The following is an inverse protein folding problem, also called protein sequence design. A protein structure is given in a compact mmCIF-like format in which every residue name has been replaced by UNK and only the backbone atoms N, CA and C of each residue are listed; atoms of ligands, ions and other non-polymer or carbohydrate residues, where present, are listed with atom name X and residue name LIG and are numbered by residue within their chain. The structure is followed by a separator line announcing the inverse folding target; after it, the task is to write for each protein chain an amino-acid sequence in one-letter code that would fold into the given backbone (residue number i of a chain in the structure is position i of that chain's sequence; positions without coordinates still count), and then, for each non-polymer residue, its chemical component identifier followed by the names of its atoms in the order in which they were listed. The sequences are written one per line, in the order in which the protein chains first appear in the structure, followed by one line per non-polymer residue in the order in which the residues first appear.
data_IF_948905856106
#
_entry.id   IF_948905856106
#
_cell.length_a   1.000
_cell.length_b   1.000
_cell.length_c   1.000
_cell.angle_alpha   90.00
_cell.angle_beta   90.00
_cell.angle_gamma   90.00
#
_symmetry.space_group_name_H-M   'P 1'
#
loop_
_entity.id
_entity.type
_entity.pdbx_description
1 polymer ?
#
# COMPACT_ATOMS: atom_id res chain seq x y z
N UNK A 1 -22.71 97.16 -4.05
CA UNK A 1 -23.01 95.70 -4.39
C UNK A 1 -23.63 95.22 -5.76
N UNK A 2 -23.00 95.65 -6.92
CA UNK A 2 -24.09 95.25 -7.94
C UNK A 2 -24.39 93.44 -8.21
N UNK A 3 -24.98 93.36 -8.24
CA UNK A 3 -25.30 91.72 -8.46
C UNK A 3 -25.77 91.67 -9.97
N UNK A 4 -24.88 91.25 -10.69
CA UNK A 4 -25.04 90.86 -12.40
C UNK A 4 -25.94 89.54 -13.01
N UNK A 5 -27.25 89.85 -12.81
CA UNK A 5 -27.92 88.52 -13.28
C UNK A 5 -28.06 88.33 -14.52
N UNK A 6 -27.34 86.98 -14.88
CA UNK A 6 -27.18 86.24 -16.04
C UNK A 6 -28.44 85.49 -16.40
N UNK A 7 -29.13 86.01 -17.30
CA UNK A 7 -30.37 84.94 -18.02
C UNK A 7 -29.58 83.56 -18.71
N UNK A 8 -30.38 82.69 -18.22
CA UNK A 8 -30.09 81.34 -18.76
C UNK A 8 -31.56 81.64 -19.88
N UNK A 9 -30.32 81.45 -20.72
CA UNK A 9 -31.48 81.05 -22.39
C UNK A 9 -31.54 79.67 -22.56
N UNK A 10 -33.19 79.19 -22.13
CA UNK A 10 -33.36 77.87 -21.78
C UNK A 10 -33.95 77.47 -23.61
N UNK A 11 -33.03 77.14 -24.24
CA UNK A 11 -33.52 76.59 -25.67
C UNK A 11 -34.04 75.25 -25.32
N UNK A 12 -35.10 75.36 -26.04
CA UNK A 12 -36.21 74.34 -25.86
C UNK A 12 -35.47 72.90 -26.81
N UNK A 13 -35.86 71.90 -27.00
CA UNK A 13 -35.16 70.85 -27.08
C UNK A 13 -35.83 70.75 -28.91
N UNK A 14 -37.07 71.18 -28.78
CA UNK A 14 -37.23 71.50 -30.41
C UNK A 14 -36.40 72.67 -31.23
N UNK A 15 -36.25 73.12 -30.99
CA UNK A 15 -35.36 74.30 -31.70
C UNK A 15 -33.70 73.79 -31.89
N UNK A 16 -33.23 73.30 -31.09
CA UNK A 16 -32.10 72.62 -30.81
C UNK A 16 -31.92 71.38 -32.05
N UNK A 17 -33.05 70.47 -32.51
CA UNK A 17 -33.15 69.77 -33.63
C UNK A 17 -33.57 70.45 -34.61
N UNK A 18 -34.41 71.68 -34.36
CA UNK A 18 -34.59 72.51 -35.60
C UNK A 18 -33.33 72.95 -36.75
N UNK A 19 -32.49 73.69 -35.12
CA UNK A 19 -31.17 74.36 -35.35
C UNK A 19 -30.31 72.70 -35.88
N UNK A 20 -30.19 71.46 -35.85
CA UNK A 20 -29.56 70.79 -35.91
C UNK A 20 -29.97 69.96 -37.47
N UNK A 21 -31.03 70.19 -37.70
CA UNK A 21 -31.33 69.61 -39.15
C UNK A 21 -31.02 70.32 -40.14
N UNK A 22 -30.96 71.95 -39.94
CA UNK A 22 -31.20 73.13 -40.61
C UNK A 22 -29.42 73.04 -41.15
N UNK A 23 -28.40 72.61 -39.94
CA UNK A 23 -27.32 72.72 -40.06
C UNK A 23 -26.69 72.07 -40.83
N UNK A 24 -27.24 70.30 -40.86
CA UNK A 24 -27.07 68.85 -41.44
C UNK A 24 -27.69 69.66 -43.18
N UNK A 25 -28.62 70.29 -43.55
CA UNK A 25 -28.97 70.68 -44.88
C UNK A 25 -28.14 71.72 -45.32
N UNK A 26 -27.63 72.77 -44.60
CA UNK A 26 -26.57 73.32 -45.04
C UNK A 26 -25.25 72.78 -45.43
N UNK A 27 -24.61 72.28 -44.46
CA UNK A 27 -23.61 71.14 -44.95
C UNK A 27 -23.53 70.33 -46.03
N UNK A 28 -25.14 69.96 -46.28
CA UNK A 28 -25.17 68.79 -47.34
C UNK A 28 -25.13 69.46 -48.72
N UNK A 29 -25.71 70.92 -48.87
CA UNK A 29 -25.60 71.81 -49.64
C UNK A 29 -24.45 72.56 -50.09
N UNK A 30 -23.91 72.78 -48.94
CA UNK A 30 -22.53 73.05 -49.10
C UNK A 30 -21.51 71.98 -49.99
N UNK A 31 -21.18 70.91 -49.55
CA UNK A 31 -20.83 69.55 -50.15
C UNK A 31 -21.06 69.35 -51.41
N UNK A 32 -22.46 69.85 -51.93
CA UNK A 32 -22.77 69.69 -53.29
C UNK A 32 -21.99 70.89 -54.48
N UNK A 33 -22.09 72.12 -53.75
CA UNK A 33 -21.20 73.57 -54.23
C UNK A 33 -20.19 73.46 -54.45
N UNK A 34 -19.14 72.86 -53.85
CA UNK A 34 -17.69 73.14 -53.37
C UNK A 34 -17.08 71.65 -53.98
N UNK A 35 -16.79 71.00 -54.81
CA UNK A 35 -16.15 69.93 -55.14
C UNK A 35 -14.62 70.04 -55.07
N UNK A 36 -14.10 71.98 -54.99
CA UNK A 36 -12.75 71.34 -55.06
C UNK A 36 -12.37 71.32 -53.30
N UNK A 37 -13.31 71.36 -52.45
CA UNK A 37 -12.78 71.68 -50.88
C UNK A 37 -12.76 70.07 -50.45
N UNK A 38 -12.60 69.29 -50.82
CA UNK A 38 -13.32 67.80 -50.70
C UNK A 38 -11.63 67.40 -50.48
N UNK A 39 -10.76 67.38 -51.56
CA UNK A 39 -8.97 66.94 -51.44
C UNK A 39 -8.72 67.46 -49.82
N UNK A 40 -8.74 68.37 -48.91
CA UNK A 40 -8.51 68.92 -47.85
C UNK A 40 -8.97 67.96 -47.10
N UNK A 41 -10.33 67.40 -46.91
CA UNK A 41 -10.90 66.84 -46.18
C UNK A 41 -10.62 65.60 -45.89
N UNK A 42 -10.77 64.68 -47.17
CA UNK A 42 -10.27 63.55 -47.63
C UNK A 42 -8.34 63.04 -47.60
N UNK A 43 -7.86 64.20 -47.24
CA UNK A 43 -6.45 64.17 -46.53
C UNK A 43 -6.60 64.33 -44.92
N UNK A 44 -7.60 65.10 -44.05
CA UNK A 44 -7.49 65.40 -42.90
C UNK A 44 -8.10 63.48 -42.14
N UNK A 45 -8.91 62.85 -43.25
CA UNK A 45 -9.71 61.79 -42.68
C UNK A 45 -8.32 60.48 -43.23
N UNK A 46 -7.63 60.40 -44.05
CA UNK A 46 -7.17 59.25 -43.89
C UNK A 46 -5.68 59.66 -43.19
N UNK A 47 -5.56 61.00 -42.98
CA UNK A 47 -4.02 61.28 -41.91
C UNK A 47 -4.54 61.09 -40.14
N UNK A 48 -5.52 61.42 -39.86
CA UNK A 48 -5.97 61.21 -38.59
C UNK A 48 -7.17 59.86 -38.30
N UNK A 49 -7.96 59.70 -39.20
CA UNK A 49 -8.83 58.58 -38.60
C UNK A 49 -8.48 56.96 -38.76
N UNK A 50 -7.95 57.16 -40.14
CA UNK A 50 -7.47 55.47 -40.19
C UNK A 50 -6.01 55.33 -39.46
N UNK A 51 -5.31 55.86 -39.14
CA UNK A 51 -4.00 55.24 -38.03
C UNK A 51 -4.89 55.28 -36.54
N UNK A 52 -6.27 56.17 -36.47
CA UNK A 52 -6.84 55.71 -35.03
C UNK A 52 -7.80 54.73 -34.99
N UNK A 53 -7.97 54.27 -36.29
CA UNK A 53 -9.51 53.13 -36.50
C UNK A 53 -8.35 51.80 -36.65
N UNK A 54 -6.92 52.14 -37.14
CA UNK A 54 -5.85 51.01 -37.13
C UNK A 54 -5.38 51.07 -35.51
N UNK A 55 -5.26 51.58 -34.76
CA UNK A 55 -4.70 52.09 -33.30
C UNK A 55 -5.82 51.20 -32.84
N UNK A 56 -6.88 51.54 -32.34
CA UNK A 56 -7.95 50.48 -31.68
C UNK A 56 -8.36 49.57 -32.28
N UNK A 57 -8.14 48.73 -33.54
CA UNK A 57 -8.04 47.22 -33.65
C UNK A 57 -7.08 46.72 -33.39
N UNK A 58 -5.66 47.19 -32.73
CA UNK A 58 -4.63 46.69 -32.56
C UNK A 58 -4.65 46.39 -31.13
N UNK A 59 -5.34 47.92 -30.85
CA UNK A 59 -5.42 47.37 -29.01
C UNK A 59 -6.53 46.43 -28.81
N UNK A 60 -7.47 46.29 -29.20
CA UNK A 60 -8.66 45.47 -28.99
C UNK A 60 -7.93 43.79 -29.08
N UNK A 61 -6.92 43.81 -30.57
CA UNK A 61 -6.61 42.35 -30.62
C UNK A 61 -5.74 42.30 -29.35
N UNK A 62 -5.05 43.20 -29.18
CA UNK A 62 -3.88 42.61 -27.91
C UNK A 62 -4.39 42.40 -26.75
N UNK A 63 -5.73 42.94 -26.24
CA UNK A 63 -6.55 42.63 -24.83
C UNK A 63 -7.02 41.80 -25.55
N UNK A 64 -7.69 41.08 -26.54
CA UNK A 64 -8.04 40.11 -26.87
C UNK A 64 -7.39 38.49 -26.60
N UNK A 65 -6.49 38.86 -26.67
CA UNK A 65 -5.12 37.83 -26.95
C UNK A 65 -4.78 37.57 -25.33
N UNK A 66 -4.70 38.50 -24.56
CA UNK A 66 -4.14 38.94 -23.03
C UNK A 66 -5.42 37.97 -22.00
N UNK A 67 -6.52 37.98 -22.71
CA UNK A 67 -7.67 38.26 -22.11
C UNK A 67 -8.18 36.19 -22.21
N UNK A 68 -7.57 36.42 -23.99
CA UNK A 68 -6.99 34.83 -24.04
C UNK A 68 -6.54 33.62 -23.30
N UNK A 69 -5.31 34.72 -22.96
CA UNK A 69 -4.21 34.20 -22.20
C UNK A 69 -4.05 33.81 -20.83
N UNK A 70 -4.91 34.68 -20.40
CA UNK A 70 -5.62 34.35 -19.07
C UNK A 70 -6.49 33.23 -18.78
N UNK A 71 -7.70 33.00 -19.73
CA UNK A 71 -8.33 32.49 -19.46
C UNK A 71 -7.90 30.47 -19.71
N UNK A 72 -6.97 30.51 -20.80
CA UNK A 72 -5.94 29.11 -21.20
C UNK A 72 -5.11 29.13 -19.75
N UNK A 73 -4.63 30.03 -19.11
CA UNK A 73 -3.78 29.89 -18.08
C UNK A 73 -4.53 29.25 -16.71
N UNK A 74 -5.42 30.13 -16.67
CA UNK A 74 -6.55 29.67 -15.14
C UNK A 74 -7.08 28.30 -15.55
N UNK A 75 -7.65 27.67 -16.73
CA UNK A 75 -7.96 26.37 -17.07
C UNK A 75 -7.15 25.16 -17.05
N UNK A 76 -5.37 25.56 -17.65
CA UNK A 76 -4.38 24.70 -17.14
C UNK A 76 -4.47 24.53 -15.54
N UNK A 77 -4.22 25.39 -14.96
CA UNK A 77 -3.89 25.54 -13.55
C UNK A 77 -5.69 24.85 -12.64
N UNK A 78 -6.53 24.90 -13.36
CA UNK A 78 -7.17 23.89 -12.80
C UNK A 78 -7.27 22.32 -13.18
N UNK A 79 -7.00 22.48 -14.41
CA UNK A 79 -6.89 21.22 -15.08
C UNK A 79 -5.23 20.18 -13.92
N UNK A 80 -4.15 21.64 -13.67
CA UNK A 80 -3.36 21.17 -12.94
C UNK A 80 -3.63 20.24 -11.68
N UNK A 81 -3.85 21.37 -10.86
CA UNK A 81 -4.55 20.43 -9.60
C UNK A 81 -5.42 19.36 -9.38
N UNK A 82 -6.98 19.46 -10.74
CA UNK A 82 -7.59 18.02 -11.05
C UNK A 82 -6.56 16.76 -11.34
N UNK A 83 -5.48 16.79 -11.96
CA UNK A 83 -4.32 16.32 -12.30
C UNK A 83 -3.24 15.74 -10.93
N UNK A 84 -3.38 16.67 -10.19
CA UNK A 84 -2.72 16.23 -8.97
C UNK A 84 -3.64 15.50 -7.81
N UNK A 85 -5.08 15.91 -7.60
CA UNK A 85 -6.03 14.68 -7.32
C UNK A 85 -6.46 13.73 -7.50
N UNK A 86 -5.97 13.59 -8.81
CA UNK A 86 -6.45 12.52 -9.23
C UNK A 86 -4.59 11.53 -9.03
N UNK A 87 -4.22 11.72 -9.33
CA UNK A 87 -2.75 11.08 -9.15
C UNK A 87 -2.43 10.59 -7.73
N UNK A 88 -3.03 11.82 -6.66
CA UNK A 88 -3.17 11.25 -5.55
C UNK A 88 -4.25 10.63 -4.84
N UNK A 89 -5.30 10.19 -5.72
CA UNK A 89 -6.30 9.35 -5.46
C UNK A 89 -6.15 8.22 -6.19
N UNK A 90 -5.07 7.74 -7.41
CA UNK A 90 -4.64 6.86 -7.41
C UNK A 90 -3.54 6.18 -6.93
N UNK A 91 -2.30 7.02 -6.19
CA UNK A 91 -1.62 6.45 -5.34
C UNK A 91 -2.41 5.67 -3.87
N UNK A 92 -3.23 6.40 -3.44
CA UNK A 92 -3.66 5.25 -2.41
C UNK A 92 -4.61 4.53 -2.68
N UNK A 93 -5.04 4.40 -3.98
CA UNK A 93 -5.98 2.78 -4.27
C UNK A 93 -4.74 1.76 -4.85
N UNK A 94 -3.80 2.66 -5.79
CA UNK A 94 -2.78 1.48 -5.79
C UNK A 94 -1.91 0.96 -4.55
N UNK A 95 -1.84 1.57 -3.19
CA UNK A 95 -1.16 1.19 -2.02
C UNK A 95 -2.23 0.42 -1.50
N UNK A 96 -3.30 0.49 -1.16
CA UNK A 96 -4.70 -0.02 -1.21
C UNK A 96 -4.53 -1.65 -1.74
N UNK A 97 -4.17 -1.67 -3.77
CA UNK A 97 -4.10 -2.86 -3.93
C UNK A 97 -3.14 -3.46 -3.75
N UNK A 98 -2.14 -3.24 -3.50
CA UNK A 98 -0.65 -4.00 -2.80
C UNK A 98 -1.13 -4.07 -1.46
N UNK A 99 -1.77 -3.83 -0.88
CA UNK A 99 -1.67 -4.37 0.63
C UNK A 99 -2.53 -5.76 0.44
N UNK A 100 -3.97 -5.57 -0.86
CA UNK A 100 -4.83 -6.31 -1.10
C UNK A 100 -5.00 -7.85 -1.34
N UNK A 101 -3.85 -7.42 -2.40
CA UNK A 101 -2.95 -8.20 -2.63
C UNK A 101 -1.65 -9.13 -1.75
N UNK A 102 -1.34 -8.37 -1.13
CA UNK A 102 -0.55 -9.16 -0.38
C UNK A 102 -1.15 -9.99 0.89
N UNK A 103 -2.13 -9.88 1.33
CA UNK A 103 -3.43 -10.34 1.89
C UNK A 103 -3.79 -11.49 1.43
N UNK A 104 -4.50 -11.60 -0.01
CA UNK A 104 -4.74 -12.53 -0.69
C UNK A 104 -3.47 -13.56 -0.72
N UNK A 105 -2.41 -13.53 -1.05
CA UNK A 105 -1.12 -14.13 -1.23
C UNK A 105 -1.04 -15.08 0.59
N UNK A 106 -1.14 -14.61 1.20
CA UNK A 106 -0.75 -14.70 2.20
C UNK A 106 -2.04 -15.66 3.19
N UNK A 107 -3.68 -14.97 2.32
CA UNK A 107 -4.58 -16.69 2.78
C UNK A 107 -4.42 -17.57 1.95
N UNK A 108 -3.98 -17.60 0.96
CA UNK A 108 -3.83 -18.73 0.18
C UNK A 108 -2.66 -19.43 0.45
N UNK A 109 -1.93 -18.67 0.95
CA UNK A 109 -0.57 -20.00 1.53
C UNK A 109 -0.94 -20.53 3.12
N UNK A 110 -2.11 -19.87 3.84
CA UNK A 110 -2.83 -20.42 4.90
C UNK A 110 -3.72 -21.60 4.55
N UNK A 111 -4.55 -21.28 3.25
CA UNK A 111 -5.26 -22.59 2.85
C UNK A 111 -4.63 -23.66 2.16
N UNK A 112 -3.62 -23.25 1.83
CA UNK A 112 -2.48 -24.54 0.99
C UNK A 112 -1.39 -25.67 2.25
N UNK A 113 -1.67 -24.18 3.61
CA UNK A 113 -1.18 -25.52 4.89
C UNK A 113 -1.91 -26.01 5.19
N UNK A 114 -3.35 -25.82 4.94
CA UNK A 114 -4.41 -26.13 5.63
C UNK A 114 -5.02 -27.62 4.60
N UNK A 115 -4.95 -27.79 3.65
CA UNK A 115 -5.05 -28.61 3.04
C UNK A 115 -3.69 -30.15 3.39
N UNK A 116 -2.81 -29.22 3.20
CA UNK A 116 -1.05 -30.62 4.03
C UNK A 116 -1.77 -31.70 5.14
N UNK A 117 -2.28 -30.79 5.91
CA UNK A 117 -3.34 -31.47 7.70
C UNK A 117 -4.59 -31.58 7.71
N UNK A 118 -5.12 -32.58 6.73
CA UNK A 118 -6.69 -32.68 6.73
C UNK A 118 -7.04 -33.79 8.08
N UNK A 119 -5.93 -34.68 8.63
CA UNK A 119 -6.46 -35.25 9.86
C UNK A 119 -6.62 -34.72 10.94
N UNK A 120 -6.21 -33.09 10.86
CA UNK A 120 -6.41 -32.72 12.33
C UNK A 120 -7.39 -31.12 12.26
N UNK A 121 -8.04 -31.31 13.35
CA UNK A 121 -9.33 -29.76 13.07
C UNK A 121 -8.33 -28.65 13.50
N UNK A 122 -8.40 -27.50 12.94
CA UNK A 122 -7.40 -26.34 12.85
C UNK A 122 -8.45 -25.04 12.82
N UNK A 123 -7.48 -24.17 13.50
CA UNK A 123 -8.26 -22.98 13.23
C UNK A 123 -7.45 -21.83 12.99
N UNK A 124 -7.67 -21.45 12.29
CA UNK A 124 -6.83 -19.72 11.88
C UNK A 124 -6.63 -18.73 13.08
N UNK A 125 -5.78 -18.74 13.41
CA UNK A 125 -4.96 -17.51 14.35
C UNK A 125 -4.56 -16.00 13.74
N UNK A 126 -4.55 -14.98 14.12
CA UNK A 126 -3.46 -13.63 13.62
C UNK A 126 -2.29 -12.97 14.79
N UNK A 127 -1.53 -12.85 14.17
CA UNK A 127 -0.77 -12.45 15.45
C UNK A 127 -0.80 -10.92 16.20
N UNK A 128 -1.17 -11.10 17.15
CA UNK A 128 -1.54 -9.72 17.89
C UNK A 128 -0.23 -9.04 18.43
N UNK A 129 0.73 -9.76 18.96
CA UNK A 129 2.01 -9.00 19.77
C UNK A 129 3.15 -9.93 19.94
N UNK A 130 4.20 -9.88 18.92
CA UNK A 130 5.49 -10.11 19.35
C UNK A 130 6.44 -9.66 20.63
N UNK A 131 7.44 -10.37 21.05
CA UNK A 131 8.01 -9.90 22.20
C UNK A 131 8.94 -8.88 21.99
N UNK A 132 9.32 -7.90 22.38
CA UNK A 132 10.39 -6.91 21.79
C UNK A 132 11.90 -7.16 22.16
N UNK A 133 12.04 -7.95 22.46
CA UNK A 133 13.42 -8.91 23.24
C UNK A 133 13.73 -8.90 21.73
N UNK A 134 13.16 -10.19 21.67
CA UNK A 134 13.65 -11.53 21.05
C UNK A 134 12.53 -11.71 19.74
N UNK A 135 12.57 -11.26 18.87
CA UNK A 135 10.86 -11.23 17.73
C UNK A 135 10.89 -12.83 17.11
N UNK A 136 11.39 -13.59 17.50
CA UNK A 136 11.33 -15.00 16.91
C UNK A 136 11.49 -16.01 17.98
N UNK A 137 11.10 -16.01 19.58
CA UNK A 137 10.66 -17.00 20.01
C UNK A 137 9.48 -17.04 20.58
N UNK A 138 9.06 -15.99 20.82
CA UNK A 138 7.52 -15.43 21.67
C UNK A 138 6.64 -14.75 20.82
N UNK A 139 5.43 -14.98 20.46
CA UNK A 139 4.19 -14.42 20.22
C UNK A 139 2.97 -14.49 20.83
N UNK A 140 2.10 -13.38 20.62
CA UNK A 140 0.59 -13.62 21.20
C UNK A 140 -0.17 -14.00 19.86
N UNK A 141 -1.23 -14.42 19.69
CA UNK A 141 -2.70 -14.74 19.09
C UNK A 141 -3.99 -14.33 19.49
N UNK A 142 -4.97 -13.56 19.05
CA UNK A 142 -5.94 -13.57 18.78
C UNK A 142 -6.89 -14.49 19.03
N UNK A 143 -6.64 -15.98 20.02
CA UNK A 143 -7.28 -16.80 19.84
C UNK A 143 -6.95 -17.59 21.23
N UNK A 144 -8.04 -18.06 21.92
CA UNK A 144 -7.98 -18.30 22.93
C UNK A 144 -9.17 -19.68 23.36
N UNK A 145 -9.11 -19.82 25.17
CA UNK A 145 -10.01 -20.98 24.99
C UNK A 145 -11.41 -20.93 24.62
N UNK A 146 -11.66 -19.68 24.18
CA UNK A 146 -13.45 -19.37 23.72
C UNK A 146 -13.38 -20.02 22.27
N UNK A 147 -12.16 -20.18 21.59
CA UNK A 147 -12.04 -20.43 20.25
C UNK A 147 -11.68 -21.98 19.97
N UNK A 148 -11.52 -23.19 21.33
CA UNK A 148 -11.12 -24.23 21.58
C UNK A 148 -9.88 -24.44 22.00
N UNK A 149 -9.13 -23.45 21.85
CA UNK A 149 -7.89 -23.72 22.36
C UNK A 149 -7.45 -24.31 23.41
N UNK A 150 -6.18 -25.04 24.02
CA UNK A 150 -5.77 -25.25 24.84
C UNK A 150 -4.12 -25.07 24.77
N UNK A 151 -3.79 -24.96 26.12
CA UNK A 151 -2.41 -25.40 26.69
C UNK A 151 -1.40 -26.79 25.83
N UNK A 152 -0.71 -26.42 24.58
CA UNK A 152 0.01 -27.65 24.24
C UNK A 152 -1.05 -27.99 22.89
N UNK A 153 -1.70 -27.42 22.31
CA UNK A 153 -1.99 -27.33 20.96
C UNK A 153 -0.71 -26.64 20.30
N UNK A 154 -0.22 -27.47 18.76
CA UNK A 154 0.22 -27.03 18.30
C UNK A 154 0.43 -26.39 16.88
N UNK A 155 1.09 -25.31 16.77
CA UNK A 155 0.87 -24.04 15.69
C UNK A 155 1.85 -24.26 14.64
N UNK A 156 1.20 -24.18 13.03
CA UNK A 156 1.86 -24.55 12.29
C UNK A 156 1.98 -22.80 11.72
N UNK A 157 3.10 -22.77 10.81
CA UNK A 157 3.17 -21.67 9.77
C UNK A 157 4.06 -21.95 8.16
N UNK A 158 3.64 -21.36 7.57
CA UNK A 158 4.46 -21.74 6.31
C UNK A 158 4.23 -23.14 5.92
N UNK A 159 5.19 -24.05 5.75
CA UNK A 159 5.23 -25.75 5.45
C UNK A 159 5.27 -26.58 6.33
N UNK A 160 5.30 -25.70 8.00
CA UNK A 160 6.02 -26.83 8.82
C UNK A 160 5.15 -26.50 10.53
N UNK A 161 5.59 -27.32 11.55
CA UNK A 161 5.43 -26.68 12.91
C UNK A 161 6.78 -25.48 13.39
N UNK A 162 5.85 -24.91 13.43
CA UNK A 162 6.28 -23.10 14.03
C UNK A 162 6.33 -23.38 15.49
N UNK A 163 5.65 -23.73 16.57
CA UNK A 163 5.51 -23.61 18.12
C UNK A 163 4.73 -24.51 18.57
N UNK A 164 3.99 -23.96 19.72
CA UNK A 164 3.26 -24.58 20.61
C UNK A 164 2.51 -23.83 21.74
N UNK A 165 1.20 -23.31 21.91
CA UNK A 165 0.50 -22.69 22.86
C UNK A 165 1.43 -23.23 24.23
N UNK A 166 1.68 -22.28 25.34
CA UNK A 166 2.70 -22.49 26.39
C UNK A 166 1.40 -21.97 27.55
N UNK A 167 1.14 -20.68 26.97
CA UNK A 167 -0.33 -19.86 28.15
C UNK A 167 -1.63 -19.71 27.52
N UNK A 168 -2.26 -19.31 27.94
CA UNK A 168 -3.38 -19.35 27.65
C UNK A 168 -4.37 -18.81 28.14
N UNK A 169 -4.86 -17.48 27.60
CA UNK A 169 -6.36 -16.88 28.24
C UNK A 169 -7.50 -16.94 27.20
N UNK A 170 -8.78 -16.05 28.05
CA UNK A 170 -9.91 -16.21 27.18
C UNK A 170 -9.95 -16.10 25.74
N UNK A 171 -8.95 -15.09 25.73
CA UNK A 171 -9.31 -14.50 23.91
C UNK A 171 -7.65 -14.67 23.24
N UNK A 172 -6.60 -15.08 23.91
CA UNK A 172 -5.38 -14.73 23.44
C UNK A 172 -4.56 -16.15 23.84
N UNK A 173 -3.66 -16.95 23.29
CA UNK A 173 -2.37 -17.36 24.12
C UNK A 173 -1.24 -17.16 23.39
N UNK A 174 -0.17 -17.69 24.35
CA UNK A 174 0.90 -16.84 23.81
C UNK A 174 2.10 -18.49 23.38
N UNK A 175 2.07 -18.31 22.21
CA UNK A 175 3.09 -19.52 21.41
C UNK A 175 4.60 -19.34 21.52
N UNK A 176 4.94 -20.39 22.05
CA UNK A 176 6.68 -20.18 22.16
C UNK A 176 7.03 -21.23 20.67
N UNK A 177 7.66 -20.59 20.12
CA UNK A 177 8.45 -21.20 19.03
C UNK A 177 9.55 -22.40 18.84
N UNK A 178 9.54 -22.98 18.08
CA UNK A 178 10.70 -24.03 17.54
C UNK A 178 12.31 -23.93 18.04
N UNK A 179 12.37 -22.74 17.41
CA UNK A 179 14.13 -22.14 18.13
C UNK A 179 13.96 -21.42 18.97
N UNK A 180 13.24 -20.72 19.72
CA UNK A 180 13.55 -20.66 21.46
C UNK A 180 14.61 -21.43 22.01
N UNK A 181 15.39 -21.08 22.83
CA UNK A 181 16.68 -21.61 23.15
C UNK A 181 15.82 -23.01 24.05
N UNK A 182 14.67 -22.76 24.60
CA UNK A 182 14.07 -23.37 25.89
C UNK A 182 13.33 -24.66 25.21
N UNK A 183 12.74 -24.24 23.69
CA UNK A 183 12.29 -25.92 22.93
C UNK A 183 13.24 -26.73 22.76
N UNK A 184 12.43 -28.20 22.65
CA UNK A 184 12.95 -29.41 22.44
C UNK A 184 11.94 -30.00 21.75
N UNK A 185 11.79 -30.46 20.07
CA UNK A 185 10.96 -31.43 19.64
C UNK A 185 12.02 -32.65 19.58
N UNK A 186 11.12 -33.58 19.95
CA UNK A 186 11.49 -34.86 19.88
C UNK A 186 11.14 -35.12 18.31
N UNK A 187 12.08 -35.33 17.56
CA UNK A 187 12.05 -35.60 15.67
C UNK A 187 11.81 -37.19 15.11
N UNK A 188 12.12 -37.56 14.31
CA UNK A 188 12.23 -38.35 13.20
C UNK A 188 12.70 -37.82 11.65
N UNK A 189 13.82 -38.61 11.59
CA UNK A 189 14.08 -37.94 9.48
C UNK A 189 13.58 -39.38 8.73
N UNK A 190 13.27 -38.92 7.87
CA UNK A 190 12.86 -39.69 7.20
C UNK A 190 13.75 -39.80 5.58
N UNK A 191 13.88 -40.96 5.01
CA UNK A 191 12.83 -42.33 5.44
C UNK A 191 13.27 -43.45 6.48
N UNK A 192 14.42 -43.37 6.81
CA UNK A 192 15.39 -43.97 7.57
C UNK A 192 14.36 -44.27 8.97
N UNK A 193 13.54 -43.34 9.49
CA UNK A 193 12.50 -43.06 10.72
C UNK A 193 13.56 -42.85 11.53
N UNK A 194 14.85 -42.76 11.19
CA UNK A 194 15.59 -42.33 12.78
C UNK A 194 15.14 -40.92 14.13
N UNK A 195 15.42 -41.82 15.45
CA UNK A 195 14.89 -40.76 16.41
C UNK A 195 15.85 -39.59 16.28
N UNK A 196 15.34 -38.62 16.81
CA UNK A 196 16.75 -37.30 17.31
C UNK A 196 15.84 -36.27 17.61
N UNK A 197 16.41 -35.58 18.77
CA UNK A 197 15.98 -34.20 19.25
C UNK A 197 16.17 -32.74 18.47
N UNK A 198 15.49 -32.56 18.36
CA UNK A 198 15.82 -30.91 17.47
C UNK A 198 16.01 -29.70 18.39
N UNK A 199 16.98 -29.34 18.69
CA UNK A 199 17.17 -28.07 20.26
C UNK A 199 16.92 -26.84 19.11
N UNK A 200 15.93 -26.05 19.93
CA UNK A 200 15.65 -24.41 19.33
C UNK A 200 17.56 -23.96 19.71
N UNK A 201 17.34 -22.87 19.22
CA UNK A 201 18.38 -21.81 19.37
C UNK A 201 18.53 -20.56 18.00
N UNK A 202 18.18 -19.60 19.16
CA UNK A 202 18.24 -18.46 18.23
C UNK A 202 19.40 -17.93 17.73
N UNK A 203 20.49 -18.26 18.20
CA UNK A 203 21.85 -18.02 17.33
C UNK A 203 22.05 -18.60 16.05
N UNK A 204 21.44 -20.02 16.07
CA UNK A 204 22.00 -21.06 15.06
C UNK A 204 20.84 -20.95 14.45
N UNK A 205 19.81 -20.35 14.33
CA UNK A 205 18.38 -19.73 13.29
C UNK A 205 19.17 -18.67 12.59
N UNK A 206 19.62 -17.49 13.37
CA UNK A 206 20.04 -16.62 12.41
C UNK A 206 21.34 -16.92 11.08
N UNK A 207 21.75 -17.97 11.74
CA UNK A 207 22.93 -18.67 10.46
C UNK A 207 22.09 -19.35 9.25
N UNK A 208 21.03 -19.31 9.59
CA UNK A 208 19.76 -20.50 9.07
C UNK A 208 19.71 -21.89 9.04
N UNK A 209 19.87 -22.42 10.28
CA UNK A 209 19.17 -23.37 10.52
C UNK A 209 19.52 -23.88 11.86
N UNK A 210 18.69 -25.16 12.21
CA UNK A 210 18.74 -25.80 13.66
C UNK A 210 19.52 -27.00 13.88
N UNK A 211 19.72 -27.75 14.70
CA UNK A 211 20.54 -29.02 15.34
C UNK A 211 19.35 -30.24 15.86
N UNK A 212 19.63 -31.34 15.00
CA UNK A 212 19.22 -32.43 15.67
C UNK A 212 20.55 -33.37 16.02
N UNK A 213 20.25 -33.61 17.15
CA UNK A 213 20.83 -34.34 17.97
C UNK A 213 20.80 -35.55 18.22
N UNK A 214 21.67 -36.29 18.72
CA UNK A 214 21.07 -37.94 19.50
C UNK A 214 20.87 -38.38 18.14
N UNK A 215 20.95 -38.92 17.06
CA UNK A 215 20.81 -39.59 15.84
C UNK A 215 21.50 -41.00 16.34
N UNK A 216 21.19 -42.06 16.06
CA UNK A 216 21.81 -43.04 15.67
C UNK A 216 23.08 -43.06 14.90
N UNK A 217 24.34 -43.76 14.93
CA UNK A 217 25.25 -44.10 14.37
C UNK A 217 25.28 -44.58 13.06
N UNK A 218 24.24 -45.49 13.29
CA UNK A 218 24.24 -46.43 12.18
C UNK A 218 22.71 -46.17 11.41
N UNK A 219 22.43 -44.66 11.36
CA UNK A 219 21.57 -44.18 10.53
C UNK A 219 21.78 -44.12 9.42
N UNK A 220 21.43 -44.57 8.35
CA UNK A 220 21.43 -43.49 6.69
C UNK A 220 20.14 -42.39 6.47
N UNK A 221 21.06 -41.36 6.46
CA UNK A 221 20.59 -39.96 6.72
C UNK A 221 21.38 -39.09 5.22
N UNK A 222 20.64 -38.63 4.88
CA UNK A 222 21.13 -37.68 3.32
C UNK A 222 20.83 -36.64 3.67
N UNK A 223 21.46 -35.51 3.12
CA UNK A 223 20.94 -33.96 2.66
C UNK A 223 19.93 -34.14 1.85
N UNK A 224 18.40 -33.73 2.30
CA UNK A 224 17.23 -33.38 1.91
C UNK A 224 16.17 -34.29 2.48
N UNK A 225 16.99 -35.32 3.18
CA UNK A 225 15.55 -36.08 4.33
C UNK A 225 14.94 -35.11 4.96
N UNK A 226 13.53 -35.45 4.83
CA UNK A 226 12.59 -34.51 5.90
C UNK A 226 12.57 -35.05 7.09
N UNK A 227 12.39 -33.65 8.51
CA UNK A 227 12.74 -34.21 9.31
C UNK A 227 10.91 -33.86 9.73
N UNK A 228 10.46 -34.65 10.45
CA UNK A 228 9.34 -34.73 11.16
C UNK A 228 9.29 -35.02 12.82
N UNK A 229 7.97 -34.44 13.54
CA UNK A 229 7.40 -34.83 14.83
C UNK A 229 7.65 -35.86 15.38
N UNK A 230 8.31 -36.25 15.58
CA UNK A 230 8.02 -37.76 16.42
C UNK A 230 6.96 -38.42 17.12
N UNK A 231 6.35 -39.62 17.01
CA UNK A 231 5.33 -40.04 17.55
C UNK A 231 5.74 -40.56 19.18
N UNK A 232 7.21 -40.16 19.61
CA UNK A 232 7.30 -40.57 20.80
C UNK A 232 7.57 -39.02 21.60
N UNK A 233 7.07 -38.23 20.86
CA UNK A 233 6.85 -37.29 21.56
C UNK A 233 5.80 -36.95 22.35
N UNK A 234 5.73 -35.78 23.98
CA UNK A 234 4.62 -36.12 24.18
C UNK A 234 4.02 -34.55 24.49
N UNK A 235 4.69 -34.07 23.66
CA UNK A 235 4.30 -32.74 23.33
C UNK A 235 3.46 -32.26 21.94
N UNK A 236 4.36 -32.30 21.15
CA UNK A 236 3.88 -33.16 19.47
C UNK A 236 3.05 -33.56 19.36
N UNK A 237 1.97 -33.64 18.52
CA UNK A 237 1.30 -34.34 17.39
C UNK A 237 2.53 -35.06 16.33
N UNK A 238 2.33 -36.21 16.18
CA UNK A 238 3.48 -36.77 14.59
C UNK A 238 2.71 -36.36 13.63
N UNK A 239 4.50 -36.62 13.07
CA UNK A 239 4.32 -36.04 11.04
C UNK A 239 4.19 -34.79 11.13
N UNK A 240 4.01 -33.87 11.80
CA UNK A 240 4.31 -32.17 11.41
C UNK A 240 5.41 -32.27 10.70
N UNK A 241 5.72 -30.99 9.57
CA UNK A 241 7.03 -31.47 8.97
C UNK A 241 8.12 -30.15 9.83
N UNK A 242 9.31 -30.09 10.07
CA UNK A 242 10.07 -28.99 10.87
C UNK A 242 11.18 -28.61 9.76
N UNK A 243 11.25 -29.58 9.02
CA UNK A 243 12.42 -28.99 8.07
C UNK A 243 12.93 -29.93 7.21
N UNK A 244 14.15 -29.77 6.85
CA UNK A 244 14.40 -30.70 5.91
C UNK A 244 16.43 -30.87 6.22
N UNK A 245 17.14 -32.14 6.15
CA UNK A 245 18.60 -32.13 6.52
C UNK A 245 19.34 -31.07 4.98
N UNK A 246 20.42 -30.29 5.90
CA UNK A 246 21.06 -29.95 4.73
C UNK A 246 22.23 -30.53 4.79
N UNK A 247 22.79 -30.73 6.34
CA UNK A 247 24.30 -31.67 6.39
C UNK A 247 24.14 -32.41 7.33
N UNK A 248 25.12 -33.70 7.64
CA UNK A 248 25.60 -35.00 8.89
C UNK A 248 26.53 -34.90 9.01
N UNK A 249 26.78 -34.58 10.42
CA UNK A 249 28.13 -34.86 11.01
C UNK A 249 28.02 -36.46 11.90
N UNK A 250 29.21 -36.81 11.90
CA UNK A 250 29.73 -37.63 12.98
C UNK A 250 30.45 -37.05 14.12
N UNK A 251 29.29 -37.39 15.39
CA UNK A 251 30.47 -36.90 16.85
C UNK A 251 31.51 -36.94 17.41
N UNK A 252 32.19 -36.71 17.79
CA UNK A 252 34.02 -36.57 17.94
C UNK A 252 33.98 -38.46 18.87
N UNK A 253 33.35 -38.63 19.44
CA UNK A 253 32.99 -40.18 19.84
C UNK A 253 32.70 -41.06 18.83
N UNK A 254 31.96 -40.81 17.94
CA UNK A 254 31.56 -41.36 16.65
C UNK A 254 30.42 -42.64 17.82
N UNK A 255 29.68 -42.19 18.10
CA UNK A 255 28.85 -42.92 19.38
C UNK A 255 26.97 -42.28 18.44
N UNK A 256 27.10 -41.26 17.83
CA UNK A 256 25.69 -40.65 17.30
C UNK A 256 26.50 -39.11 16.11
N UNK A 257 25.35 -39.28 15.56
CA UNK A 257 25.66 -38.44 14.58
C UNK A 257 24.73 -36.89 15.01
N UNK A 258 24.87 -35.73 14.34
CA UNK A 258 24.37 -34.42 14.24
C UNK A 258 24.15 -33.73 13.28
N UNK A 259 22.85 -33.48 12.94
CA UNK A 259 21.99 -32.97 11.62
C UNK A 259 21.87 -31.16 11.75
N UNK A 260 22.20 -31.15 10.62
CA UNK A 260 21.92 -29.37 10.90
C UNK A 260 20.49 -29.61 9.50
N UNK A 261 19.51 -28.64 9.91
CA UNK A 261 18.04 -28.64 9.77
C UNK A 261 17.55 -27.30 9.26
N UNK A 262 17.54 -27.33 7.92
CA UNK A 262 16.68 -25.70 7.15
C UNK A 262 15.45 -26.05 7.86
N UNK A 263 14.64 -25.38 8.55
CA UNK A 263 13.13 -25.26 9.24
C UNK A 263 12.41 -24.94 8.00
N UNK A 264 10.64 -25.69 7.54
CA UNK A 264 10.05 -25.40 7.07
C UNK A 264 9.47 -24.04 6.83
N UNK A 265 9.80 -23.80 8.36
CA UNK A 265 8.93 -22.46 8.63
C UNK A 265 9.60 -21.44 8.65
N UNK A 266 9.63 -20.04 8.23
CA UNK A 266 10.06 -18.93 8.07
C UNK A 266 9.95 -18.17 9.23
N UNK A 267 10.09 -18.07 10.51
CA UNK A 267 9.92 -16.93 11.69
C UNK A 267 10.55 -15.49 11.74
N UNK A 268 10.62 -15.04 10.29
CA UNK A 268 10.92 -14.10 10.33
C UNK A 268 9.92 -12.64 10.09
N UNK A 269 8.57 -13.55 9.60
CA UNK A 269 7.71 -12.33 9.49
C UNK A 269 5.97 -13.41 9.79
N UNK A 270 6.07 -13.59 11.13
CA UNK A 270 4.66 -14.35 11.12
C UNK A 270 3.67 -13.27 11.58
N UNK A 271 2.54 -13.64 10.58
CA UNK A 271 1.37 -12.51 10.65
C UNK A 271 -0.14 -13.68 11.45
N UNK A 272 -0.23 -14.29 10.23
CA UNK A 272 -1.54 -15.34 10.58
C UNK A 272 -0.90 -17.27 10.79
N UNK A 273 -1.48 -17.72 11.95
CA UNK A 273 -0.81 -19.12 12.19
C UNK A 273 -2.08 -20.33 11.67
N UNK A 274 -2.12 -21.29 11.79
CA UNK A 274 -2.77 -22.46 11.86
C UNK A 274 -2.46 -23.34 13.61
N UNK A 275 -3.61 -23.20 14.42
CA UNK A 275 -3.36 -23.89 15.64
C UNK A 275 -4.69 -25.28 15.66
N UNK A 276 -3.57 -26.06 15.40
CA UNK A 276 -4.33 -27.82 15.53
C UNK A 276 -5.10 -27.72 17.19
N UNK A 277 -6.64 -27.85 17.18
CA UNK A 277 -7.48 -27.68 18.06
C UNK A 277 -6.68 -29.27 19.29
N UNK A 278 -6.44 -30.22 18.63
CA UNK A 278 -5.95 -31.15 19.08
C UNK A 278 -4.77 -31.38 19.59
N UNK A 279 -4.72 -31.67 20.93
CA UNK A 279 -3.21 -32.05 21.73
C UNK A 279 -2.86 -33.61 21.67
N UNK A 280 -1.34 -33.45 21.93
CA UNK A 280 -0.98 -34.83 22.17
C UNK A 280 -1.49 -35.93 23.59
N UNK A 281 -2.08 -34.71 24.23
CA UNK A 281 -2.97 -35.65 25.81
C UNK A 281 -3.83 -36.03 25.64
N UNK A 282 -5.05 -35.17 24.65
CA UNK A 282 -6.38 -36.03 24.25
C UNK A 282 -6.36 -37.36 23.07
N UNK A 283 -5.10 -37.19 22.73
CA UNK A 283 -5.03 -38.67 21.74
C UNK A 283 -4.55 -39.97 22.51
N UNK A 284 -3.61 -40.07 23.70
CA UNK A 284 -3.36 -40.74 24.47
C UNK A 284 -4.27 -41.23 25.57
N UNK A 285 -5.39 -40.26 26.39
CA UNK A 285 -6.10 -40.34 27.31
C UNK A 285 -7.10 -41.22 26.50
#
# INVERSE_FOLDING_TARGET
MRRRNRKRIEITPKYFLLALTILCVVLMVTSLFFDGMMSSVRNVTNTFIVPMQKGVNTVGTWVESKVEAFHNYESVVTENEQLKEKISSYETKLAQYQQDSYELDRLQKLYELDALYTDYEKTGARVISKDTGNWFDVFYIDKGTKDGLSVGCNVLYDNGLCGIITEIGESYAKVRTIIDDTSNVNAMILPSRSICNVSGSLTNYADGYMIAENIDKDAEISEGDQVVTSYVSNKYLSGINIGYVSKVESDSNNLTKTAYIIPAADFSNIEEVLVILQTKKNITD
#
